data_IF_228709897847
#
_entry.id   IF_228709897847
#
_cell.length_a   1.000
_cell.length_b   1.000
_cell.length_c   1.000
_cell.angle_alpha   90.00
_cell.angle_beta   90.00
_cell.angle_gamma   90.00
#
_symmetry.space_group_name_H-M   'P 1'
#
loop_
_entity.id
_entity.type
_entity.pdbx_description
1 polymer ?
#
# COMPACT_ATOMS: atom_id res chain seq x y z
N UNK A 1 -19.88 -31.29 -56.80
CA UNK A 1 -20.95 -31.99 -56.40
C UNK A 1 -22.39 -31.29 -55.59
N UNK A 2 -23.07 -31.34 -55.76
CA UNK A 2 -24.32 -30.61 -55.74
C UNK A 2 -25.53 -31.67 -54.67
N UNK A 3 -25.47 -31.51 -53.15
CA UNK A 3 -26.04 -32.51 -52.71
C UNK A 3 -27.71 -31.62 -51.54
N UNK A 4 -29.14 -31.50 -52.51
CA UNK A 4 -30.00 -30.61 -51.53
C UNK A 4 -30.69 -31.12 -50.14
N UNK A 5 -30.64 -32.74 -50.65
CA UNK A 5 -30.78 -32.92 -49.30
C UNK A 5 -30.61 -34.77 -49.11
N UNK A 6 -29.89 -35.12 -47.97
CA UNK A 6 -29.38 -36.45 -48.32
C UNK A 6 -29.72 -36.82 -46.55
N UNK A 7 -29.34 -37.86 -45.73
CA UNK A 7 -29.11 -38.69 -44.89
C UNK A 7 -28.11 -38.37 -44.65
N UNK A 8 -26.90 -39.40 -45.61
CA UNK A 8 -25.50 -39.35 -45.01
C UNK A 8 -24.79 -38.99 -46.58
N UNK A 9 -23.90 -38.02 -46.33
CA UNK A 9 -22.51 -37.05 -47.72
C UNK A 9 -21.65 -37.81 -47.44
N UNK A 10 -21.11 -38.37 -48.07
CA UNK A 10 -19.21 -38.85 -48.18
C UNK A 10 -18.95 -38.80 -49.95
N UNK A 11 -17.84 -37.70 -49.82
CA UNK A 11 -17.03 -37.44 -50.93
C UNK A 11 -15.66 -37.16 -50.75
N UNK A 12 -14.73 -37.63 -51.51
CA UNK A 12 -13.34 -37.49 -51.47
C UNK A 12 -13.42 -37.36 -52.98
N UNK A 13 -11.80 -36.62 -53.04
CA UNK A 13 -11.28 -35.62 -53.91
C UNK A 13 -11.89 -35.02 -55.26
N UNK A 14 -12.77 -34.23 -54.22
CA UNK A 14 -13.62 -33.55 -55.51
C UNK A 14 -13.27 -31.82 -55.31
N UNK A 15 -13.10 -31.27 -56.31
CA UNK A 15 -12.79 -29.32 -56.14
C UNK A 15 -14.05 -28.72 -55.47
N UNK A 16 -15.29 -29.38 -56.14
CA UNK A 16 -15.91 -28.31 -55.38
C UNK A 16 -17.03 -29.22 -54.18
N UNK A 17 -18.00 -28.79 -53.04
CA UNK A 17 -18.55 -29.71 -52.59
C UNK A 17 -19.58 -28.77 -51.90
N UNK A 18 -21.23 -29.14 -52.10
CA UNK A 18 -22.50 -27.80 -51.63
C UNK A 18 -23.55 -29.01 -51.46
N UNK A 19 -23.67 -28.87 -49.91
CA UNK A 19 -24.48 -29.83 -49.53
C UNK A 19 -25.41 -28.65 -48.68
N UNK A 20 -26.86 -28.56 -49.08
CA UNK A 20 -27.66 -27.78 -48.44
C UNK A 20 -28.38 -27.91 -47.00
N UNK A 21 -28.35 -29.59 -47.24
CA UNK A 21 -29.39 -30.21 -45.28
C UNK A 21 -28.33 -31.78 -45.43
N UNK A 22 -28.18 -32.19 -44.26
CA UNK A 22 -27.91 -33.68 -44.64
C UNK A 22 -27.85 -33.62 -42.92
N UNK A 23 -27.92 -35.04 -41.86
CA UNK A 23 -27.67 -35.52 -41.12
C UNK A 23 -26.31 -35.41 -40.62
N UNK A 24 -25.37 -36.53 -41.52
CA UNK A 24 -24.17 -36.39 -41.42
C UNK A 24 -23.33 -36.27 -42.72
N UNK A 25 -22.62 -34.63 -42.98
CA UNK A 25 -21.32 -34.75 -43.98
C UNK A 25 -20.05 -35.27 -43.54
N UNK A 26 -19.22 -35.94 -44.66
CA UNK A 26 -18.40 -36.15 -44.33
C UNK A 26 -17.72 -36.10 -45.61
N UNK A 27 -16.26 -35.00 -46.01
CA UNK A 27 -15.88 -34.46 -47.05
C UNK A 27 -14.12 -34.79 -46.91
N UNK A 28 -13.42 -35.10 -47.88
CA UNK A 28 -12.04 -35.52 -47.54
C UNK A 28 -11.51 -34.71 -48.99
N UNK A 29 -10.25 -33.92 -48.82
CA UNK A 29 -9.42 -33.66 -50.31
C UNK A 29 -10.26 -32.73 -51.19
N UNK A 30 -10.93 -31.69 -50.63
CA UNK A 30 -11.73 -30.87 -51.35
C UNK A 30 -10.96 -29.44 -50.84
N UNK A 31 -11.19 -28.80 -52.15
CA UNK A 31 -10.63 -27.46 -52.38
C UNK A 31 -11.61 -26.26 -51.92
N UNK A 32 -13.01 -26.66 -51.99
CA UNK A 32 -13.67 -25.60 -51.81
C UNK A 32 -15.56 -26.95 -50.84
N UNK A 33 -15.66 -26.47 -49.95
CA UNK A 33 -16.72 -26.94 -49.29
C UNK A 33 -17.40 -26.17 -48.69
N UNK A 34 -19.42 -25.87 -49.13
CA UNK A 34 -20.08 -25.54 -48.41
C UNK A 34 -21.03 -26.48 -47.79
N UNK A 35 -21.33 -26.39 -46.56
CA UNK A 35 -22.08 -27.33 -45.74
C UNK A 35 -23.29 -26.27 -45.04
N UNK A 36 -24.53 -26.58 -45.21
CA UNK A 36 -25.78 -25.57 -44.19
C UNK A 36 -26.72 -26.90 -43.71
N UNK A 37 -27.26 -26.15 -42.77
CA UNK A 37 -28.28 -27.27 -42.27
C UNK A 37 -27.94 -28.22 -41.91
N UNK A 38 -26.83 -29.18 -40.81
CA UNK A 38 -26.40 -30.15 -40.86
C UNK A 38 -26.36 -30.91 -39.63
N UNK A 39 -26.95 -31.78 -39.20
CA UNK A 39 -26.49 -32.45 -37.76
C UNK A 39 -24.54 -32.56 -37.23
N UNK A 40 -24.26 -33.10 -38.24
CA UNK A 40 -22.56 -33.29 -37.95
C UNK A 40 -21.95 -33.42 -39.51
N UNK A 41 -20.42 -31.96 -39.27
CA UNK A 41 -20.19 -31.97 -40.51
C UNK A 41 -18.27 -32.24 -40.21
N UNK A 42 -17.57 -32.79 -40.96
CA UNK A 42 -16.66 -33.30 -40.57
C UNK A 42 -15.77 -33.11 -42.14
N UNK A 43 -14.71 -32.15 -41.56
CA UNK A 43 -13.95 -32.49 -43.12
C UNK A 43 -12.59 -32.44 -43.12
N UNK A 44 -11.65 -33.17 -43.76
CA UNK A 44 -10.33 -33.09 -43.48
C UNK A 44 -9.69 -32.77 -45.11
N UNK A 45 -8.28 -32.07 -44.70
CA UNK A 45 -7.50 -31.37 -45.70
C UNK A 45 -8.50 -30.49 -46.79
N UNK A 46 -9.21 -29.82 -46.27
CA UNK A 46 -9.78 -28.87 -46.91
C UNK A 46 -9.31 -27.02 -47.24
N UNK A 47 -8.83 -26.50 -48.60
CA UNK A 47 -8.49 -25.49 -48.56
C UNK A 47 -9.57 -24.07 -47.98
N UNK A 48 -10.47 -24.36 -48.47
CA UNK A 48 -12.08 -23.22 -48.06
C UNK A 48 -12.92 -24.12 -47.35
N UNK A 49 -13.29 -23.92 -46.33
CA UNK A 49 -14.59 -24.65 -45.55
C UNK A 49 -15.16 -23.60 -45.19
N UNK A 50 -16.87 -23.37 -45.70
CA UNK A 50 -17.96 -22.69 -45.22
C UNK A 50 -19.05 -23.57 -44.54
N UNK A 51 -19.18 -23.61 -43.24
CA UNK A 51 -20.31 -24.34 -42.46
C UNK A 51 -21.57 -23.23 -41.97
N UNK A 52 -22.49 -23.29 -41.64
CA UNK A 52 -23.29 -22.94 -41.26
C UNK A 52 -24.79 -23.67 -40.97
N UNK A 53 -25.32 -23.20 -39.50
CA UNK A 53 -26.53 -23.56 -39.03
C UNK A 53 -26.26 -25.00 -38.97
N UNK A 54 -25.11 -25.43 -38.10
CA UNK A 54 -24.39 -26.94 -37.77
C UNK A 54 -24.68 -27.45 -36.48
N UNK A 55 -25.01 -28.49 -36.10
CA UNK A 55 -24.86 -28.85 -34.34
C UNK A 55 -23.51 -29.05 -34.27
N UNK A 56 -22.76 -29.79 -34.89
CA UNK A 56 -21.15 -29.99 -34.70
C UNK A 56 -20.38 -29.72 -35.99
N UNK A 57 -19.19 -29.33 -35.72
CA UNK A 57 -18.16 -28.90 -36.80
C UNK A 57 -16.71 -29.64 -36.47
N UNK A 58 -16.26 -30.44 -37.11
CA UNK A 58 -15.22 -30.99 -37.20
C UNK A 58 -14.26 -30.70 -38.04
N UNK A 59 -13.12 -29.56 -37.98
CA UNK A 59 -12.60 -29.39 -39.12
C UNK A 59 -11.31 -29.44 -38.87
N UNK A 60 -10.38 -30.31 -39.75
CA UNK A 60 -8.97 -30.85 -39.60
C UNK A 60 -8.21 -30.74 -40.68
N UNK A 61 -7.03 -30.49 -40.38
CA UNK A 61 -6.06 -29.55 -41.64
C UNK A 61 -6.66 -28.20 -42.87
N UNK A 62 -7.34 -26.80 -42.41
CA UNK A 62 -7.96 -26.51 -42.72
C UNK A 62 -7.50 -25.06 -43.36
N UNK A 63 -6.99 -24.60 -44.69
CA UNK A 63 -6.29 -23.39 -44.52
C UNK A 63 -7.25 -22.02 -44.03
N UNK A 64 -8.59 -21.94 -44.77
CA UNK A 64 -9.23 -21.00 -44.86
C UNK A 64 -10.49 -22.11 -44.02
N UNK A 65 -11.50 -21.62 -42.85
CA UNK A 65 -12.52 -21.72 -41.80
C UNK A 65 -13.82 -20.50 -41.57
N UNK A 66 -14.58 -21.17 -42.26
CA UNK A 66 -15.63 -20.07 -41.72
C UNK A 66 -17.13 -20.45 -41.16
N UNK A 67 -17.33 -20.70 -39.83
CA UNK A 67 -18.26 -21.10 -39.14
C UNK A 67 -19.04 -20.60 -38.52
N UNK A 68 -20.69 -20.74 -38.63
CA UNK A 68 -21.81 -19.48 -37.99
C UNK A 68 -22.45 -20.33 -37.78
N UNK A 69 -23.13 -20.39 -36.47
CA UNK A 69 -24.64 -20.55 -35.90
C UNK A 69 -24.25 -22.37 -35.57
N UNK A 70 -23.32 -22.84 -34.90
CA UNK A 70 -23.33 -23.95 -34.89
C UNK A 70 -23.77 -24.07 -33.20
N UNK A 71 -23.99 -25.25 -32.63
CA UNK A 71 -23.51 -25.96 -31.19
C UNK A 71 -22.15 -25.89 -31.00
N UNK A 72 -21.26 -26.82 -31.72
CA UNK A 72 -20.00 -27.23 -31.18
C UNK A 72 -19.00 -26.87 -32.16
N UNK A 73 -18.20 -26.22 -32.17
CA UNK A 73 -17.00 -26.11 -33.41
C UNK A 73 -15.77 -26.39 -32.78
N UNK A 74 -14.77 -27.63 -33.71
CA UNK A 74 -13.84 -28.20 -33.03
C UNK A 74 -12.76 -27.83 -34.16
N UNK A 75 -11.64 -27.00 -34.60
CA UNK A 75 -10.89 -26.79 -35.32
C UNK A 75 -9.26 -27.51 -35.13
N UNK A 76 -8.53 -27.81 -35.31
CA UNK A 76 -7.12 -28.53 -35.67
C UNK A 76 -6.46 -27.99 -36.68
N UNK A 77 -5.31 -27.50 -36.63
CA UNK A 77 -4.39 -27.17 -37.38
C UNK A 77 -4.84 -26.41 -38.75
N UNK A 78 -5.53 -24.73 -37.96
CA UNK A 78 -6.13 -24.17 -39.19
C UNK A 78 -4.90 -22.81 -39.55
N UNK A 79 -4.63 -22.62 -40.24
CA UNK A 79 -4.05 -21.00 -40.84
C UNK A 79 -5.04 -19.86 -39.80
N UNK A 80 -6.10 -19.63 -40.70
CA UNK A 80 -7.15 -19.00 -40.72
C UNK A 80 -8.73 -19.70 -40.27
N UNK A 81 -8.82 -18.87 -39.22
CA UNK A 81 -10.60 -19.17 -38.94
C UNK A 81 -11.13 -18.12 -38.08
N UNK A 82 -12.54 -18.02 -38.81
CA UNK A 82 -13.42 -17.18 -38.11
C UNK A 82 -14.80 -17.98 -37.85
N UNK A 83 -15.09 -17.40 -36.62
CA UNK A 83 -16.44 -18.46 -36.12
C UNK A 83 -17.14 -17.56 -35.27
N UNK A 84 -18.56 -17.21 -35.39
CA UNK A 84 -19.18 -16.58 -34.86
C UNK A 84 -20.66 -17.08 -34.40
N UNK A 85 -21.24 -16.74 -33.15
CA UNK A 85 -22.80 -17.36 -33.25
C UNK A 85 -22.76 -18.59 -32.52
N UNK A 86 -21.75 -19.41 -31.88
CA UNK A 86 -21.40 -20.89 -31.57
C UNK A 86 -21.58 -20.94 -30.12
N UNK A 87 -22.01 -22.12 -29.73
CA UNK A 87 -22.13 -22.11 -28.00
C UNK A 87 -20.63 -22.55 -27.56
N UNK A 88 -20.03 -23.52 -27.96
CA UNK A 88 -18.70 -24.12 -27.47
C UNK A 88 -17.66 -24.02 -29.03
N UNK A 89 -16.92 -23.61 -28.71
CA UNK A 89 -15.44 -22.85 -29.84
C UNK A 89 -14.42 -23.57 -29.16
N UNK A 90 -13.50 -24.51 -29.64
CA UNK A 90 -12.13 -25.36 -29.19
C UNK A 90 -11.47 -25.19 -30.87
N UNK A 91 -10.35 -24.39 -30.33
CA UNK A 91 -9.51 -24.31 -31.67
C UNK A 91 -7.98 -24.81 -30.62
N UNK A 92 -7.14 -25.50 -32.11
CA UNK A 92 -5.75 -25.85 -31.56
C UNK A 92 -4.96 -25.61 -32.93
N UNK A 93 -3.59 -25.26 -32.06
CA UNK A 93 -2.90 -25.02 -33.67
C UNK A 93 -2.99 -23.98 -34.96
N UNK A 94 -4.20 -22.87 -34.40
CA UNK A 94 -4.17 -21.78 -34.99
C UNK A 94 -3.29 -20.96 -35.10
N UNK A 95 -3.09 -20.38 -36.49
CA UNK A 95 -2.20 -18.93 -36.66
C UNK A 95 -3.10 -17.91 -36.31
N UNK A 96 -4.66 -17.66 -36.68
CA UNK A 96 -4.97 -16.56 -36.97
C UNK A 96 -6.88 -16.99 -36.62
N UNK A 97 -6.97 -16.78 -35.00
CA UNK A 97 -8.12 -16.38 -34.58
C UNK A 97 -9.08 -15.20 -34.83
N UNK A 98 -10.47 -15.58 -34.89
CA UNK A 98 -11.52 -14.61 -34.78
C UNK A 98 -12.42 -15.22 -34.58
N UNK A 99 -13.37 -14.67 -33.08
CA UNK A 99 -14.26 -15.52 -32.42
C UNK A 99 -15.38 -14.33 -31.82
N UNK A 100 -16.61 -14.41 -32.33
CA UNK A 100 -17.22 -13.81 -31.79
C UNK A 100 -18.78 -14.24 -31.70
N UNK A 101 -19.28 -13.55 -30.10
CA UNK A 101 -20.71 -13.97 -29.92
C UNK A 101 -20.71 -15.73 -29.57
N UNK A 102 -19.89 -16.09 -28.80
CA UNK A 102 -19.93 -17.58 -27.95
C UNK A 102 -19.87 -17.49 -26.48
N UNK A 103 -20.27 -18.60 -26.15
CA UNK A 103 -20.69 -18.82 -24.76
C UNK A 103 -19.09 -19.36 -24.55
N UNK A 104 -18.60 -20.24 -24.87
CA UNK A 104 -17.24 -20.77 -24.43
C UNK A 104 -16.21 -20.98 -25.75
N UNK A 105 -15.00 -20.10 -25.44
CA UNK A 105 -13.58 -20.23 -26.14
C UNK A 105 -12.70 -20.72 -25.75
N UNK A 106 -12.63 -21.77 -26.57
CA UNK A 106 -11.17 -22.23 -25.33
C UNK A 106 -9.70 -22.48 -26.41
N UNK A 107 -8.56 -21.94 -26.37
CA UNK A 107 -7.67 -22.11 -27.37
C UNK A 107 -6.58 -22.36 -26.82
N UNK A 108 -5.99 -23.22 -27.73
CA UNK A 108 -4.64 -23.66 -27.29
C UNK A 108 -3.28 -23.64 -28.84
N UNK A 109 -2.85 -22.84 -28.15
CA UNK A 109 -1.40 -22.88 -29.10
C UNK A 109 -1.73 -22.15 -30.36
N UNK A 110 -1.92 -21.04 -30.11
CA UNK A 110 -2.64 -19.53 -30.75
C UNK A 110 -1.71 -18.76 -30.91
N UNK A 111 -1.34 -18.39 -31.79
CA UNK A 111 -0.31 -17.23 -32.02
C UNK A 111 -1.05 -15.76 -31.86
N UNK A 112 -2.22 -15.41 -33.08
CA UNK A 112 -2.92 -14.08 -32.74
C UNK A 112 -4.27 -14.53 -32.41
N UNK A 113 -5.22 -14.49 -31.28
CA UNK A 113 -6.08 -14.00 -31.12
C UNK A 113 -7.13 -12.89 -30.71
N UNK A 114 -8.08 -12.61 -31.34
CA UNK A 114 -9.11 -12.09 -31.09
C UNK A 114 -10.60 -12.41 -30.18
N UNK A 115 -10.99 -12.28 -29.55
CA UNK A 115 -12.21 -12.34 -29.41
C UNK A 115 -13.18 -11.45 -28.36
N UNK A 116 -14.37 -11.51 -28.96
CA UNK A 116 -15.18 -10.28 -28.63
C UNK A 116 -16.51 -10.83 -28.15
N UNK A 117 -17.34 -10.40 -27.11
CA UNK A 117 -18.46 -10.38 -26.74
C UNK A 117 -18.99 -12.43 -26.29
N UNK A 118 -18.08 -12.82 -25.55
CA UNK A 118 -17.65 -14.30 -25.24
C UNK A 118 -18.26 -14.19 -23.70
N UNK A 119 -18.71 -15.56 -23.11
CA UNK A 119 -19.14 -15.76 -21.33
C UNK A 119 -18.06 -15.87 -20.74
N UNK A 120 -16.81 -17.50 -21.09
CA UNK A 120 -15.64 -17.44 -20.84
C UNK A 120 -14.55 -17.41 -22.16
N UNK A 121 -13.36 -17.16 -21.80
CA UNK A 121 -12.38 -17.11 -22.91
C UNK A 121 -11.45 -18.04 -21.62
N UNK A 122 -10.21 -19.41 -22.27
CA UNK A 122 -9.58 -19.77 -21.65
C UNK A 122 -8.76 -20.06 -22.62
N UNK A 123 -7.25 -19.39 -22.45
CA UNK A 123 -6.46 -19.32 -23.26
C UNK A 123 -4.93 -20.00 -22.92
N UNK A 124 -4.32 -21.39 -23.15
CA UNK A 124 -3.23 -21.63 -22.77
C UNK A 124 -2.50 -21.88 -23.80
N UNK A 125 -0.85 -22.04 -23.48
CA UNK A 125 0.06 -22.44 -24.48
C UNK A 125 0.54 -23.86 -23.92
N UNK A 126 1.10 -24.56 -24.25
CA UNK A 126 1.42 -26.03 -24.18
C UNK A 126 2.92 -25.92 -24.18
N UNK A 127 3.62 -25.53 -22.64
CA UNK A 127 5.39 -25.49 -22.63
C UNK A 127 6.14 -26.59 -23.13
N UNK A 128 5.66 -27.51 -24.19
CA UNK A 128 6.99 -28.72 -24.69
C UNK A 128 6.99 -28.50 -26.21
N UNK A 129 6.13 -27.50 -26.66
CA UNK A 129 6.73 -27.77 -28.57
C UNK A 129 7.40 -26.78 -28.84
N UNK A 130 8.88 -26.72 -29.76
CA UNK A 130 9.17 -25.60 -30.58
C UNK A 130 8.29 -25.01 -31.39
N UNK A 131 6.92 -24.68 -31.19
CA UNK A 131 6.56 -23.91 -32.02
C UNK A 131 5.45 -22.75 -30.88
N UNK A 132 5.68 -21.72 -31.48
CA UNK A 132 4.57 -20.54 -31.13
C UNK A 132 3.94 -20.27 -29.41
N UNK A 133 4.43 -20.06 -28.28
CA UNK A 133 3.39 -19.69 -27.00
C UNK A 133 2.75 -18.19 -27.83
N UNK A 134 1.30 -17.83 -26.92
CA UNK A 134 0.57 -16.82 -27.41
C UNK A 134 1.39 -15.78 -27.54
N UNK A 135 1.55 -14.89 -28.77
CA UNK A 135 2.30 -13.67 -28.59
C UNK A 135 1.33 -12.62 -28.05
N UNK A 136 -0.07 -12.63 -28.89
CA UNK A 136 -1.10 -11.44 -28.77
C UNK A 136 -2.39 -12.39 -28.40
N UNK A 137 -3.11 -11.54 -27.41
CA UNK A 137 -4.27 -11.65 -26.95
C UNK A 137 -5.29 -10.54 -26.85
N UNK A 138 -6.13 -10.36 -27.30
CA UNK A 138 -7.18 -9.08 -27.03
C UNK A 138 -8.46 -9.87 -26.82
N UNK A 139 -8.61 -9.66 -25.43
CA UNK A 139 -9.95 -9.48 -25.29
C UNK A 139 -11.33 -8.39 -25.31
N UNK A 140 -12.14 -7.88 -25.81
CA UNK A 140 -12.93 -6.96 -25.84
C UNK A 140 -14.11 -6.82 -24.83
N UNK A 141 -14.39 -7.97 -24.45
CA UNK A 141 -15.35 -8.29 -23.44
C UNK A 141 -15.90 -10.04 -23.92
N UNK A 142 -15.42 -9.96 -22.02
CA UNK A 142 -16.10 -11.34 -21.58
C UNK A 142 -16.64 -11.04 -19.88
N UNK A 143 -17.66 -12.14 -19.51
CA UNK A 143 -17.63 -12.31 -17.97
C UNK A 143 -16.26 -13.03 -16.98
N UNK A 144 -15.27 -13.60 -17.89
CA UNK A 144 -14.42 -14.37 -17.53
C UNK A 144 -13.39 -14.81 -18.69
N UNK A 145 -11.92 -14.00 -17.97
CA UNK A 145 -10.79 -13.99 -19.06
C UNK A 145 -9.73 -14.93 -18.18
N UNK A 146 -9.36 -15.93 -18.63
CA UNK A 146 -8.25 -16.70 -18.03
C UNK A 146 -7.23 -17.19 -18.86
N UNK A 147 -6.15 -16.34 -18.79
CA UNK A 147 -4.99 -17.10 -19.73
C UNK A 147 -3.72 -16.80 -18.97
N UNK A 148 -2.92 -17.92 -20.12
CA UNK A 148 -1.73 -18.16 -19.42
C UNK A 148 -0.52 -18.56 -20.01
N UNK A 149 0.12 -18.11 -20.20
CA UNK A 149 2.00 -18.51 -20.29
C UNK A 149 1.78 -17.35 -22.07
N UNK A 150 1.59 -16.20 -21.76
CA UNK A 150 1.25 -14.59 -23.12
C UNK A 150 2.38 -13.93 -22.83
N UNK A 151 2.83 -13.49 -23.99
CA UNK A 151 3.64 -12.35 -23.71
C UNK A 151 2.85 -10.81 -24.04
N UNK A 152 1.88 -11.10 -24.46
CA UNK A 152 0.94 -9.55 -24.24
C UNK A 152 -0.29 -9.77 -24.17
N UNK A 153 -1.10 -9.12 -23.35
CA UNK A 153 -2.40 -9.61 -22.81
C UNK A 153 -3.06 -8.53 -22.68
N UNK A 154 -4.28 -7.85 -23.60
CA UNK A 154 -5.12 -6.89 -23.46
C UNK A 154 -6.92 -7.29 -23.29
N UNK A 155 -7.14 -6.74 -21.90
CA UNK A 155 -8.35 -6.92 -21.70
C UNK A 155 -9.15 -5.62 -21.38
N UNK A 156 -10.15 -5.32 -22.72
CA UNK A 156 -10.84 -4.37 -22.47
C UNK A 156 -12.04 -4.04 -20.98
N UNK A 157 -13.14 -5.19 -21.12
CA UNK A 157 -13.74 -4.94 -20.40
C UNK A 157 -14.03 -6.44 -20.23
N UNK A 158 -13.97 -7.13 -18.54
CA UNK A 158 -14.35 -8.25 -18.27
C UNK A 158 -14.76 -7.83 -16.58
N UNK A 159 -15.54 -9.29 -16.18
CA UNK A 159 -16.13 -9.17 -14.79
C UNK A 159 -15.09 -9.84 -14.04
N UNK A 160 -14.39 -10.53 -14.74
CA UNK A 160 -13.21 -11.14 -13.85
C UNK A 160 -11.93 -11.44 -14.72
N UNK A 161 -11.17 -11.14 -14.46
CA UNK A 161 -9.68 -11.00 -15.10
C UNK A 161 -8.60 -12.24 -14.51
N UNK A 162 -8.23 -13.35 -14.65
CA UNK A 162 -6.98 -14.17 -13.80
C UNK A 162 -5.99 -14.34 -15.28
N UNK A 163 -4.90 -14.11 -14.88
CA UNK A 163 -3.71 -13.98 -15.62
C UNK A 163 -2.45 -14.69 -14.80
N UNK A 164 -1.74 -15.53 -15.90
CA UNK A 164 -0.36 -15.95 -14.74
C UNK A 164 0.66 -16.36 -16.13
N UNK A 165 1.85 -15.76 -15.61
CA UNK A 165 3.41 -16.15 -16.27
C UNK A 165 2.89 -14.96 -18.03
N UNK A 166 2.51 -14.05 -17.26
CA UNK A 166 2.72 -12.60 -18.50
C UNK A 166 3.91 -12.20 -18.60
N UNK A 167 3.88 -11.33 -19.66
CA UNK A 167 5.04 -10.49 -19.58
C UNK A 167 4.48 -8.96 -19.82
N UNK A 168 3.40 -8.87 -19.88
CA UNK A 168 2.64 -7.30 -20.36
C UNK A 168 1.21 -7.59 -20.47
N UNK A 169 0.91 -7.02 -19.45
CA UNK A 169 -0.69 -7.17 -19.08
C UNK A 169 -1.24 -5.69 -19.07
N UNK A 170 -2.32 -5.14 -19.42
CA UNK A 170 -3.30 -4.09 -19.54
C UNK A 170 -4.54 -4.63 -19.55
N UNK A 171 -5.11 -3.89 -18.33
CA UNK A 171 -6.42 -4.13 -18.10
C UNK A 171 -7.66 -2.83 -17.83
N UNK A 172 -8.06 -3.01 -18.51
CA UNK A 172 -8.96 -1.46 -18.50
C UNK A 172 -10.37 -1.39 -17.75
N UNK A 173 -10.99 -2.10 -17.41
CA UNK A 173 -12.10 -2.41 -17.20
C UNK A 173 -12.41 -3.46 -16.13
N UNK A 174 -12.45 -3.99 -15.02
CA UNK A 174 -12.62 -5.29 -14.54
C UNK A 174 -13.68 -5.18 -12.95
N UNK A 175 -14.63 -5.78 -12.51
CA UNK A 175 -15.08 -5.91 -11.46
C UNK A 175 -13.83 -6.48 -10.47
N UNK A 176 -13.11 -7.96 -10.97
CA UNK A 176 -11.83 -8.57 -9.91
C UNK A 176 -10.61 -8.88 -11.13
N UNK A 177 -9.33 -7.96 -11.07
CA UNK A 177 -8.43 -8.75 -11.88
C UNK A 177 -7.24 -9.68 -10.70
N UNK A 178 -7.30 -10.40 -10.59
CA UNK A 178 -5.58 -11.76 -10.05
C UNK A 178 -4.77 -11.67 -11.22
N UNK A 179 -3.83 -11.35 -10.62
CA UNK A 179 -2.15 -11.74 -11.43
C UNK A 179 -1.26 -12.15 -10.84
N UNK A 180 -0.66 -13.31 -11.37
CA UNK A 180 0.41 -14.06 -11.11
C UNK A 180 1.75 -14.04 -11.71
N UNK A 181 2.88 -13.71 -11.19
CA UNK A 181 4.05 -13.94 -12.45
C UNK A 181 3.94 -13.46 -13.43
N UNK A 182 3.91 -11.78 -12.90
CA UNK A 182 3.62 -10.97 -14.28
C UNK A 182 4.73 -9.70 -14.11
N UNK A 183 5.84 -9.55 -15.41
CA UNK A 183 6.62 -8.21 -15.05
C UNK A 183 5.97 -7.53 -15.47
N UNK A 184 5.08 -6.95 -16.21
CA UNK A 184 4.85 -5.03 -16.12
C UNK A 184 3.28 -5.44 -16.53
N UNK A 185 2.45 -5.10 -15.42
CA UNK A 185 1.05 -4.86 -15.27
C UNK A 185 0.39 -3.14 -15.38
N UNK A 186 -0.56 -3.23 -15.97
CA UNK A 186 -1.29 -1.97 -15.96
C UNK A 186 -2.90 -2.01 -15.66
N UNK A 187 -3.33 -1.49 -14.53
CA UNK A 187 -4.84 -1.47 -14.04
C UNK A 187 -5.39 0.10 -14.01
N UNK A 188 -6.45 0.04 -14.42
CA UNK A 188 -6.80 1.47 -14.55
C UNK A 188 -8.35 1.44 -13.75
N UNK A 189 -8.85 0.93 -14.25
CA UNK A 189 -10.43 1.03 -13.23
C UNK A 189 -10.88 -0.56 -12.80
N UNK A 190 -10.75 -0.80 -11.65
CA UNK A 190 -11.16 -1.99 -11.16
C UNK A 190 -11.99 -1.94 -9.97
N UNK A 191 -12.93 -2.75 -9.42
CA UNK A 191 -12.92 -2.73 -7.61
C UNK A 191 -12.19 -3.90 -7.03
N UNK A 192 -11.58 -4.72 -7.36
CA UNK A 192 -10.47 -5.37 -6.83
C UNK A 192 -9.29 -6.15 -7.47
N UNK A 193 -7.95 -5.49 -6.91
CA UNK A 193 -6.88 -5.63 -7.59
C UNK A 193 -5.91 -7.04 -6.49
N UNK A 194 -6.05 -7.66 -7.02
CA UNK A 194 -4.96 -8.76 -6.53
C UNK A 194 -3.51 -9.40 -7.51
N UNK A 195 -2.50 -8.51 -6.88
CA UNK A 195 -1.08 -9.14 -7.70
C UNK A 195 -0.75 -9.88 -6.55
N UNK A 196 0.49 -11.09 -7.26
CA UNK A 196 1.47 -11.53 -6.66
C UNK A 196 2.69 -11.82 -7.45
N UNK A 197 3.63 -11.85 -6.91
CA UNK A 197 5.44 -12.16 -7.88
C UNK A 197 5.27 -11.15 -9.19
N UNK A 198 4.97 -9.46 -8.61
CA UNK A 198 5.01 -8.76 -9.90
C UNK A 198 6.19 -7.64 -10.06
N UNK A 199 6.57 -7.59 -10.98
CA UNK A 199 8.21 -6.66 -10.94
C UNK A 199 7.64 -5.20 -11.11
N UNK A 200 6.65 -4.84 -11.76
CA UNK A 200 6.19 -3.25 -11.94
C UNK A 200 4.45 -3.39 -12.06
N UNK A 201 4.07 -2.67 -11.38
CA UNK A 201 2.73 -2.50 -11.16
C UNK A 201 2.27 -1.05 -11.42
N UNK A 202 1.30 -0.80 -11.44
CA UNK A 202 0.67 0.43 -11.92
C UNK A 202 -0.84 0.76 -11.91
N UNK A 203 -1.79 0.57 -10.70
CA UNK A 203 -2.92 1.09 -10.77
C UNK A 203 -3.45 2.43 -10.69
N UNK A 204 -4.02 2.90 -11.31
CA UNK A 204 -4.86 4.48 -11.76
C UNK A 204 -6.12 4.28 -10.56
N UNK A 205 -6.84 3.54 -10.70
CA UNK A 205 -8.00 3.27 -9.67
C UNK A 205 -9.01 2.10 -9.32
N UNK A 206 -8.77 1.76 -7.82
CA UNK A 206 -9.24 0.68 -7.45
C UNK A 206 -10.29 1.05 -6.55
N UNK A 207 -11.23 0.17 -5.99
CA UNK A 207 -11.80 0.01 -4.53
C UNK A 207 -10.55 -0.31 -3.67
N UNK A 208 -10.17 -1.52 -4.18
CA UNK A 208 -9.65 -2.75 -3.14
C UNK A 208 -8.17 -2.89 -3.75
N UNK A 209 -6.69 -2.69 -3.20
CA UNK A 209 -5.46 -2.84 -3.81
C UNK A 209 -4.50 -4.34 -3.29
N UNK A 210 -4.32 -5.25 -3.15
CA UNK A 210 -3.82 -6.25 -2.31
C UNK A 210 -2.53 -6.34 -3.51
N UNK A 211 -1.16 -6.04 -2.49
CA UNK A 211 0.05 -6.51 -3.51
C UNK A 211 0.70 -7.64 -2.86
N UNK A 212 1.44 -8.27 -3.30
CA UNK A 212 2.41 -9.05 -2.42
C UNK A 212 3.42 -9.20 -3.60
N UNK A 213 4.89 -9.60 -2.63
CA UNK A 213 5.69 -9.56 -3.32
C UNK A 213 6.70 -9.00 -4.75
N UNK A 214 6.06 -7.19 -4.67
CA UNK A 214 6.11 -6.74 -5.74
C UNK A 214 7.19 -5.24 -5.37
N UNK A 215 8.43 -5.78 -6.71
CA UNK A 215 9.38 -5.19 -6.49
C UNK A 215 8.81 -3.15 -6.64
N UNK A 216 8.13 -3.04 -7.81
CA UNK A 216 7.76 -1.70 -7.76
C UNK A 216 6.15 -1.11 -8.02
N UNK A 217 5.85 -0.88 -7.48
CA UNK A 217 4.12 -0.64 -6.97
C UNK A 217 3.82 1.06 -6.92
N UNK A 218 2.77 1.24 -7.95
CA UNK A 218 2.65 2.75 -7.55
C UNK A 218 0.46 2.63 -8.07
N UNK A 219 0.52 2.93 -7.02
CA UNK A 219 -1.35 3.02 -6.74
C UNK A 219 -1.66 4.83 -6.58
N UNK A 220 -2.45 5.42 -7.39
CA UNK A 220 -3.23 6.51 -7.36
C UNK A 220 -3.79 6.97 -6.68
N UNK A 221 -5.14 6.11 -6.86
CA UNK A 221 -6.28 6.25 -6.16
C UNK A 221 -7.12 4.84 -6.13
N UNK A 222 -7.18 4.82 -4.21
CA UNK A 222 -7.56 3.61 -3.72
C UNK A 222 -8.53 3.99 -2.83
N UNK A 223 -9.94 3.15 -2.20
CA UNK A 223 -10.10 3.57 -0.69
C UNK A 223 -8.88 2.42 0.35
N UNK A 224 -8.57 1.49 -0.38
CA UNK A 224 -7.73 0.64 0.37
C UNK A 224 -6.97 -0.20 -0.18
N UNK A 225 -5.51 0.39 0.31
CA UNK A 225 -4.02 -0.46 -0.35
C UNK A 225 -3.28 -1.08 0.92
N UNK A 226 -3.23 -2.57 0.39
CA UNK A 226 -2.89 -3.39 1.34
C UNK A 226 -1.42 -3.86 0.98
N UNK A 227 -0.38 -3.39 0.86
CA UNK A 227 1.15 -4.30 0.58
C UNK A 227 2.02 -5.15 1.41
N UNK A 228 2.54 -6.11 1.25
CA UNK A 228 3.40 -6.70 1.84
C UNK A 228 4.29 -7.08 0.64
N UNK A 229 5.30 -7.02 1.56
CA UNK A 229 7.09 -7.59 0.79
C UNK A 229 7.49 -6.93 -0.02
N UNK A 230 7.35 -5.58 -0.15
CA UNK A 230 7.31 -4.46 -1.49
C UNK A 230 8.69 -3.73 -1.33
N UNK A 231 9.63 -3.73 -2.60
CA UNK A 231 11.12 -2.85 -2.44
C UNK A 231 10.53 -1.77 -2.14
N UNK A 232 9.50 -1.26 -3.45
CA UNK A 232 9.07 0.28 -3.75
C UNK A 232 7.55 0.23 -3.83
N UNK A 233 6.78 1.32 -3.25
CA UNK A 233 5.75 1.58 -2.92
C UNK A 233 5.35 3.49 -3.22
N UNK A 234 4.54 3.44 -4.18
CA UNK A 234 4.09 5.19 -3.86
C UNK A 234 2.63 5.07 -3.88
N UNK A 235 1.56 5.67 -2.51
CA UNK A 235 0.23 5.74 -2.87
C UNK A 235 -0.10 7.33 -2.53
N UNK A 236 -0.61 7.59 -3.57
CA UNK A 236 -1.32 8.98 -3.84
C UNK A 236 -2.64 9.46 -2.64
N UNK A 237 -2.92 8.74 -2.92
CA UNK A 237 -4.50 8.93 -2.29
C UNK A 237 -5.32 7.39 -1.98
N UNK A 238 -5.55 7.77 -0.75
CA UNK A 238 -6.19 6.68 -0.08
C UNK A 238 -6.82 6.58 0.95
N UNK A 239 -7.95 6.05 1.19
CA UNK A 239 -8.96 6.12 2.51
C UNK A 239 -8.03 5.49 3.94
N UNK A 240 -7.72 4.51 3.01
CA UNK A 240 -6.58 3.41 4.26
C UNK A 240 -5.59 2.62 3.49
N UNK A 241 -4.31 2.73 4.06
CA UNK A 241 -2.93 2.31 3.47
C UNK A 241 -2.11 1.15 4.74
N UNK A 242 -2.30 0.02 3.97
CA UNK A 242 -1.66 -0.65 5.10
C UNK A 242 -0.20 -1.59 4.36
N UNK A 243 0.85 -1.49 5.27
CA UNK A 243 2.24 -2.04 4.36
C UNK A 243 2.81 -2.17 5.76
N UNK A 244 3.21 -3.65 5.32
CA UNK A 244 4.24 -4.61 5.79
C UNK A 244 5.23 -5.07 4.83
N UNK A 245 6.26 -5.20 6.11
CA UNK A 245 7.90 -5.64 5.14
C UNK A 245 8.05 -4.34 3.94
N UNK A 246 8.56 -3.49 3.71
CA UNK A 246 8.64 -2.39 2.78
C UNK A 246 9.93 -1.59 2.83
N UNK A 247 10.35 -1.57 1.84
CA UNK A 247 12.18 -0.96 2.18
C UNK A 247 11.86 0.94 1.74
N UNK A 248 11.06 0.67 1.05
CA UNK A 248 10.89 2.29 0.87
C UNK A 248 8.71 2.25 0.54
N UNK A 249 8.14 3.24 1.46
CA UNK A 249 7.44 3.93 1.09
C UNK A 249 7.40 5.31 0.76
N UNK A 250 6.42 5.48 0.06
CA UNK A 250 5.72 6.94 -0.19
C UNK A 250 4.11 7.36 0.37
N UNK A 251 3.82 8.20 1.35
CA UNK A 251 2.26 7.78 1.19
C UNK A 251 1.40 9.77 0.90
N UNK A 252 0.63 9.76 0.82
CA UNK A 252 -0.02 10.97 0.15
C UNK A 252 -1.19 11.39 0.46
N UNK A 253 -2.13 12.21 1.01
CA UNK A 253 -3.42 12.25 1.34
C UNK A 253 -4.04 11.18 1.54
N UNK A 254 -4.41 10.63 2.25
CA UNK A 254 -4.16 9.35 3.13
C UNK A 254 -5.49 9.82 4.29
N UNK A 255 -6.12 9.13 4.66
CA UNK A 255 -7.43 9.09 6.11
C UNK A 255 -6.00 8.59 7.03
N UNK A 256 -6.32 7.03 7.32
CA UNK A 256 -5.04 6.18 7.88
C UNK A 256 -4.23 5.66 6.80
N UNK A 257 -3.17 5.48 8.18
CA UNK A 257 -1.69 4.89 7.23
C UNK A 257 -1.05 4.14 7.99
N UNK A 258 -0.94 2.81 8.10
CA UNK A 258 -0.41 1.91 9.09
C UNK A 258 0.69 1.12 8.38
N UNK A 259 1.80 1.47 9.16
CA UNK A 259 3.07 0.84 8.53
C UNK A 259 3.57 -0.12 9.39
N UNK A 260 4.12 -1.09 9.16
CA UNK A 260 4.90 -1.84 10.01
C UNK A 260 6.16 -2.68 8.99
N UNK A 261 7.34 -2.44 9.98
CA UNK A 261 8.61 -3.32 9.65
C UNK A 261 9.02 -2.45 7.97
N UNK A 262 9.34 -1.29 8.24
CA UNK A 262 9.72 -0.79 7.29
C UNK A 262 10.91 0.18 7.53
N UNK A 263 11.86 0.47 5.98
CA UNK A 263 13.46 0.97 6.36
C UNK A 263 12.96 2.40 6.35
N UNK A 264 12.42 2.70 5.15
CA UNK A 264 12.09 4.37 4.78
C UNK A 264 10.94 4.57 4.42
N UNK A 265 10.10 5.79 5.21
CA UNK A 265 8.88 6.07 5.57
C UNK A 265 8.52 7.58 4.88
N UNK A 266 7.91 7.87 4.16
CA UNK A 266 7.92 9.22 3.90
C UNK A 266 5.94 9.59 3.92
N UNK A 267 5.60 10.05 5.26
CA UNK A 267 3.81 10.59 4.65
C UNK A 267 3.39 11.73 5.03
N UNK A 268 2.59 12.29 4.21
CA UNK A 268 1.90 13.20 4.32
C UNK A 268 0.66 13.62 4.22
N UNK A 269 0.34 15.00 4.75
CA UNK A 269 -1.36 15.39 4.75
C UNK A 269 -2.05 13.93 5.14
N UNK A 270 -1.89 13.41 6.07
CA UNK A 270 -2.60 12.16 6.62
C UNK A 270 -4.01 12.36 8.02
N UNK A 271 -4.79 11.97 8.27
CA UNK A 271 -5.45 12.09 9.64
C UNK A 271 -4.84 11.28 10.61
N UNK A 272 -4.73 10.25 10.18
CA UNK A 272 -3.83 9.21 11.36
C UNK A 272 -2.67 8.95 10.68
N UNK A 273 -1.87 8.56 11.38
CA UNK A 273 -0.34 7.85 11.10
C UNK A 273 -0.03 7.00 12.38
N UNK A 274 -0.01 5.66 11.69
CA UNK A 274 0.42 4.15 13.10
C UNK A 274 2.00 4.18 12.58
N UNK A 275 3.13 4.10 12.90
CA UNK A 275 4.47 3.48 12.56
C UNK A 275 4.64 2.25 13.31
N UNK A 276 5.05 0.99 13.53
CA UNK A 276 5.43 0.68 14.53
C UNK A 276 7.20 -0.28 13.51
N UNK A 277 8.23 -0.48 14.03
CA UNK A 277 9.48 -1.15 13.95
C UNK A 277 9.82 -0.54 12.39
N UNK A 278 10.69 1.05 12.67
CA UNK A 278 10.55 1.55 11.26
C UNK A 278 11.99 2.13 11.38
N UNK A 279 13.20 2.36 10.94
CA UNK A 279 14.40 2.80 10.69
C UNK A 279 14.17 4.37 10.93
N UNK A 280 13.56 4.44 9.18
CA UNK A 280 13.46 6.50 9.04
C UNK A 280 12.11 6.36 8.65
N UNK A 281 11.86 7.09 9.30
CA UNK A 281 10.33 8.29 9.82
C UNK A 281 9.93 9.27 9.15
N UNK A 282 9.46 10.06 8.17
CA UNK A 282 9.19 11.50 7.74
C UNK A 282 7.69 11.94 7.85
N UNK A 283 7.09 12.03 9.07
CA UNK A 283 6.24 12.83 9.02
C UNK A 283 5.14 14.20 8.77
N UNK A 284 4.55 14.79 7.77
CA UNK A 284 4.43 16.34 7.79
C UNK A 284 2.75 15.93 7.33
N UNK A 285 2.15 17.34 8.31
CA UNK A 285 1.25 17.99 7.90
C UNK A 285 -0.08 16.73 8.68
N UNK A 286 -0.24 16.09 9.51
CA UNK A 286 -0.73 14.96 9.69
C UNK A 286 -1.59 15.55 11.38
N UNK A 287 -2.96 14.85 11.38
CA UNK A 287 -3.75 15.21 12.66
C UNK A 287 -2.89 14.33 13.58
N UNK A 288 -2.93 13.22 13.52
CA UNK A 288 -2.47 12.19 14.99
C UNK A 288 -1.38 11.06 14.24
N UNK A 289 -0.39 11.27 15.11
CA UNK A 289 0.40 10.63 14.38
C UNK A 289 1.79 9.74 15.64
N UNK A 290 0.98 8.29 15.35
CA UNK A 290 1.66 7.11 16.72
C UNK A 290 2.79 6.84 15.56
N UNK A 291 4.05 6.82 16.81
CA UNK A 291 5.44 5.99 16.07
C UNK A 291 5.96 5.15 17.73
N UNK A 292 6.28 3.87 17.04
CA UNK A 292 6.44 2.80 18.20
C UNK A 292 7.86 2.13 17.40
N UNK A 293 8.95 1.45 18.56
CA UNK A 293 10.01 1.11 17.79
C UNK A 293 10.59 1.88 17.04
N UNK A 294 10.91 3.15 16.61
CA UNK A 294 11.63 3.79 15.56
C UNK A 294 13.05 4.41 15.74
N UNK A 295 13.89 4.10 14.92
CA UNK A 295 15.31 4.34 14.90
C UNK A 295 15.01 6.36 14.93
N UNK A 296 14.47 6.22 14.17
CA UNK A 296 14.98 8.57 13.15
C UNK A 296 13.08 8.52 12.74
N UNK A 297 13.11 9.61 13.73
CA UNK A 297 11.64 10.23 13.24
C UNK A 297 11.96 11.57 13.67
N UNK A 298 11.17 12.64 12.28
CA UNK A 298 10.96 13.35 11.50
C UNK A 298 9.44 13.73 11.68
N UNK A 299 8.67 14.45 12.68
CA UNK A 299 7.53 14.95 12.82
C UNK A 299 7.08 16.48 12.67
N UNK A 300 6.11 17.07 11.58
CA UNK A 300 6.28 18.26 11.32
C UNK A 300 5.09 18.62 11.21
N UNK A 301 3.56 20.01 11.88
CA UNK A 301 2.70 20.30 11.77
C UNK A 301 1.85 19.35 11.85
N UNK A 302 1.58 18.26 13.15
CA UNK A 302 0.88 17.84 13.61
C UNK A 302 0.05 18.18 14.72
N UNK A 303 -1.25 18.13 14.84
CA UNK A 303 -2.13 18.28 16.26
C UNK A 303 -1.71 17.50 17.42
N UNK A 304 -1.51 16.34 17.33
CA UNK A 304 -0.91 15.31 18.40
C UNK A 304 0.20 13.95 18.00
N UNK A 305 1.02 14.01 18.69
CA UNK A 305 2.44 13.54 18.46
C UNK A 305 2.62 12.43 19.40
N UNK A 306 2.30 10.88 19.52
CA UNK A 306 3.08 10.05 20.46
C UNK A 306 3.75 9.42 19.64
N UNK A 307 5.03 9.19 20.22
CA UNK A 307 6.31 8.40 20.14
C UNK A 307 6.83 7.38 21.60
N UNK A 308 6.77 6.43 21.28
CA UNK A 308 6.76 5.18 22.15
C UNK A 308 8.31 4.76 21.85
N UNK A 309 9.80 3.89 22.43
CA UNK A 309 10.95 3.50 22.08
C UNK A 309 11.38 4.18 21.36
N UNK A 310 11.47 4.98 21.01
CA UNK A 310 12.82 6.28 19.71
C UNK A 310 13.68 6.09 20.20
N UNK A 311 15.01 5.68 19.24
CA UNK A 311 16.11 6.42 19.38
C UNK A 311 16.21 7.98 19.14
N UNK A 312 16.10 8.27 18.16
CA UNK A 312 16.16 10.05 17.62
C UNK A 312 14.77 10.21 16.73
N UNK A 313 13.89 11.48 17.75
CA UNK A 313 13.42 12.21 17.62
C UNK A 313 13.11 13.68 17.13
N UNK A 314 12.59 14.44 16.32
CA UNK A 314 12.29 15.66 16.07
C UNK A 314 11.06 15.83 15.59
N UNK A 315 10.36 16.96 16.55
CA UNK A 315 9.30 17.21 16.64
C UNK A 315 8.98 18.48 16.49
N UNK A 316 8.43 19.46 15.61
CA UNK A 316 8.10 20.66 15.13
C UNK A 316 6.78 21.54 15.10
N UNK A 317 5.92 22.24 15.95
CA UNK A 317 4.89 22.56 15.70
C UNK A 317 3.71 21.70 15.54
N UNK A 318 3.88 21.25 16.77
CA UNK A 318 2.36 20.50 16.97
C UNK A 318 1.79 20.88 18.24
N UNK A 319 0.22 20.27 18.91
CA UNK A 319 -0.42 21.26 19.54
C UNK A 319 0.11 20.11 21.02
N UNK A 320 0.21 18.75 20.81
CA UNK A 320 0.56 18.25 21.89
C UNK A 320 1.99 17.02 21.53
N UNK A 321 2.63 16.97 22.24
CA UNK A 321 3.52 15.80 22.13
C UNK A 321 3.79 15.03 23.70
N UNK A 322 3.73 13.64 23.29
CA UNK A 322 3.98 13.05 24.20
C UNK A 322 5.10 11.89 23.74
N UNK A 323 6.05 11.87 24.68
CA UNK A 323 7.10 11.29 24.07
C UNK A 323 7.38 10.02 25.68
N UNK A 324 7.56 8.66 25.39
CA UNK A 324 8.17 7.76 26.55
C UNK A 324 9.13 6.95 25.47
N UNK A 325 10.45 6.51 26.73
CA UNK A 325 11.44 5.49 26.40
C UNK A 325 11.87 6.23 25.26
N UNK A 326 12.51 7.50 25.38
CA UNK A 326 13.14 8.45 23.95
C UNK A 326 14.56 8.38 24.08
N UNK A 327 15.23 8.24 23.39
CA UNK A 327 16.89 8.83 23.56
C UNK A 327 17.40 10.10 23.69
N UNK A 328 16.68 10.53 22.28
CA UNK A 328 17.27 11.72 22.03
C UNK A 328 16.41 12.31 21.46
N UNK A 329 15.34 13.74 22.39
CA UNK A 329 14.53 14.20 21.77
C UNK A 329 14.87 15.41 21.61
N UNK A 330 14.24 16.15 20.34
CA UNK A 330 14.13 17.31 19.96
C UNK A 330 12.96 17.89 19.93
N UNK A 331 12.01 18.85 21.06
CA UNK A 331 10.57 19.43 20.21
C UNK A 331 11.00 21.22 20.30
N UNK A 332 10.28 21.74 19.51
CA UNK A 332 9.72 23.11 19.40
C UNK A 332 8.68 23.36 18.50
N UNK A 333 8.22 24.20 18.97
CA UNK A 333 7.05 25.10 19.31
C UNK A 333 6.05 24.35 19.33
N UNK A 334 5.64 24.26 20.51
CA UNK A 334 4.76 23.64 20.93
C UNK A 334 3.55 23.68 21.91
N UNK A 335 2.02 23.48 22.49
CA UNK A 335 1.53 23.86 23.27
C UNK A 335 1.62 23.10 24.35
N UNK A 336 1.72 21.71 24.53
CA UNK A 336 2.17 20.80 25.33
C UNK A 336 3.07 19.85 25.44
N UNK A 337 4.17 19.81 26.14
CA UNK A 337 4.99 18.81 26.06
C UNK A 337 5.20 17.81 27.35
N UNK A 338 4.62 16.42 27.16
CA UNK A 338 5.00 15.48 28.05
C UNK A 338 5.87 14.54 27.96
N UNK A 339 7.06 14.16 28.71
CA UNK A 339 8.07 13.50 28.39
C UNK A 339 8.24 12.67 29.44
N UNK A 340 8.31 11.42 29.32
CA UNK A 340 8.75 10.60 30.41
C UNK A 340 10.01 9.37 29.71
N UNK A 341 10.92 9.55 30.35
CA UNK A 341 12.11 7.99 30.53
C UNK A 341 13.16 8.50 29.25
N UNK A 342 13.55 9.78 29.51
CA UNK A 342 13.84 10.10 28.10
C UNK A 342 15.79 10.55 28.89
N UNK A 343 16.35 9.88 27.80
CA UNK A 343 18.05 10.10 27.98
C UNK A 343 17.89 12.00 28.07
N UNK A 344 18.15 12.13 26.83
CA UNK A 344 18.78 13.45 26.07
C UNK A 344 16.80 14.10 25.82
N UNK A 345 17.16 15.61 26.02
CA UNK A 345 15.65 16.25 25.13
C UNK A 345 16.24 17.47 25.40
N UNK A 346 15.60 18.55 24.42
CA UNK A 346 15.20 19.77 24.30
C UNK A 346 14.23 20.07 23.42
N UNK A 347 13.66 21.12 24.60
CA UNK A 347 12.53 21.71 24.39
C UNK A 347 12.74 22.93 24.35
N UNK A 348 11.83 23.87 23.10
CA UNK A 348 11.93 25.22 23.33
C UNK A 348 10.60 25.83 22.75
N UNK A 349 9.92 26.85 23.22
CA UNK A 349 8.63 27.83 23.19
C UNK A 349 7.62 26.83 23.27
N UNK A 350 7.54 26.47 24.16
CA UNK A 350 6.48 25.79 24.64
C UNK A 350 5.35 26.34 25.67
N UNK A 351 4.24 26.00 25.78
CA UNK A 351 3.15 26.39 27.19
C UNK A 351 3.41 25.88 28.20
N UNK A 352 3.15 24.34 27.83
CA UNK A 352 3.31 23.35 29.07
C UNK A 352 4.60 22.58 29.01
N UNK A 353 5.64 22.01 29.71
CA UNK A 353 6.54 21.39 29.80
C UNK A 353 6.44 20.23 30.97
N UNK A 354 6.14 19.10 30.97
CA UNK A 354 6.08 17.84 32.09
C UNK A 354 6.87 17.38 31.76
N UNK A 355 8.22 17.07 32.55
CA UNK A 355 9.05 15.93 32.11
C UNK A 355 9.11 15.22 33.82
N UNK A 356 9.08 13.69 33.25
CA UNK A 356 9.30 12.50 34.22
C UNK A 356 10.71 11.59 33.93
N UNK A 357 11.58 11.38 35.15
CA UNK A 357 12.68 10.44 34.94
C UNK A 357 13.20 10.88 33.60
N UNK A 358 13.90 12.04 33.62
CA UNK A 358 14.79 12.28 32.62
C UNK A 358 15.92 12.29 32.77
N UNK A 359 17.26 12.09 32.02
CA UNK A 359 18.24 12.14 32.66
C UNK A 359 19.10 13.48 32.20
N UNK A 360 19.12 14.14 31.24
CA UNK A 360 19.23 15.47 30.47
C UNK A 360 18.25 16.26 29.95
N UNK A 361 17.75 17.10 30.40
CA UNK A 361 16.64 18.10 29.93
C UNK A 361 17.39 19.70 29.50
N UNK A 362 17.12 20.28 28.33
CA UNK A 362 17.16 21.99 28.16
C UNK A 362 16.30 22.19 27.48
N UNK A 363 15.13 23.10 28.69
CA UNK A 363 13.98 23.84 28.28
C UNK A 363 14.12 25.47 28.48
N UNK A 364 13.81 25.94 27.12
CA UNK A 364 13.86 27.13 26.99
C UNK A 364 12.48 27.87 26.69
N UNK A 365 12.35 28.91 27.04
CA UNK A 365 11.27 29.99 26.57
C UNK A 365 9.71 28.90 26.83
N UNK A 366 9.25 28.64 28.06
CA UNK A 366 8.25 28.02 28.46
C UNK A 366 7.35 28.54 29.27
N UNK A 367 6.07 28.72 29.21
CA UNK A 367 5.29 29.19 30.93
C UNK A 367 5.64 28.95 31.97
N UNK A 368 5.17 27.23 31.84
CA UNK A 368 5.43 26.58 32.74
C UNK A 368 5.84 25.33 32.66
N UNK A 369 6.36 24.75 33.64
CA UNK A 369 7.81 23.59 33.21
C UNK A 369 7.41 23.06 34.95
N UNK A 370 7.35 21.68 34.73
CA UNK A 370 7.15 20.62 35.51
C UNK A 370 8.48 19.85 35.56
N UNK A 371 9.01 19.07 36.54
CA UNK A 371 9.93 18.46 36.43
C UNK A 371 9.89 17.37 37.24
N UNK A 372 9.79 16.08 37.68
CA UNK A 372 9.62 15.10 38.27
C UNK A 372 11.32 14.11 37.81
N UNK A 373 11.89 13.67 39.12
CA UNK A 373 12.56 12.63 39.07
C UNK A 373 13.94 13.12 37.97
N UNK A 374 14.11 14.23 37.78
CA UNK A 374 15.26 14.50 36.40
C UNK A 374 17.12 14.30 36.88
N UNK A 375 17.30 14.24 36.34
CA UNK A 375 19.42 13.54 36.89
C UNK A 375 19.47 15.37 36.84
N UNK A 376 19.28 15.97 35.79
CA UNK A 376 20.39 17.02 34.99
C UNK A 376 19.14 17.93 34.49
N UNK A 377 19.02 19.27 35.02
CA UNK A 377 18.02 19.79 33.94
C UNK A 377 18.53 21.73 34.19
N UNK A 378 18.14 22.23 32.78
CA UNK A 378 18.78 23.63 32.73
C UNK A 378 17.36 24.12 31.87
N UNK A 379 16.35 25.08 32.64
CA UNK A 379 15.35 25.75 32.50
C UNK A 379 15.85 27.59 32.00
N UNK A 380 16.24 28.39 31.25
CA UNK A 380 15.99 29.31 30.13
C UNK A 380 15.78 30.40 30.72
N UNK A 381 14.35 30.24 30.54
CA UNK A 381 13.07 31.36 30.80
C UNK A 381 11.89 30.89 30.86
N UNK A 382 11.49 30.71 31.75
CA UNK A 382 9.92 30.28 32.18
C UNK A 382 9.22 31.57 33.05
N UNK A 383 7.87 31.26 33.01
CA UNK A 383 6.67 32.00 33.96
C UNK A 383 7.08 31.34 35.65
N UNK A 384 6.77 30.04 35.33
CA UNK A 384 6.27 28.67 36.69
C UNK A 384 7.48 27.68 36.71
N UNK A 385 8.47 27.41 37.03
CA UNK A 385 9.04 26.35 37.02
C UNK A 385 8.88 26.02 38.40
N UNK A 386 8.41 24.01 38.78
CA UNK A 386 8.10 23.40 39.71
C UNK A 386 9.30 22.06 39.51
N UNK A 387 10.06 22.04 40.56
CA UNK A 387 10.77 20.97 40.43
C UNK A 387 10.72 19.93 41.65
N UNK A 388 9.83 18.58 41.44
CA UNK A 388 9.17 17.94 42.20
C UNK A 388 10.07 16.87 42.53
N UNK A 389 10.44 15.88 43.45
CA UNK A 389 11.01 14.92 43.15
C UNK A 389 10.88 13.95 44.16
N UNK A 390 11.02 12.21 44.03
CA UNK A 390 10.62 11.20 44.81
C UNK A 390 12.20 10.69 45.32
N UNK A 391 13.06 10.98 44.41
CA UNK A 391 14.36 10.81 44.37
C UNK A 391 15.54 12.00 43.46
N UNK A 392 16.29 13.02 44.88
CA UNK A 392 16.64 13.99 44.27
C UNK A 392 16.97 13.90 42.99
N UNK A 393 16.69 15.38 42.41
CA UNK A 393 17.49 16.07 41.00
C UNK A 393 18.43 16.08 41.49
N UNK A 394 19.27 15.64 40.72
CA UNK A 394 20.96 15.83 41.12
C UNK A 394 22.02 17.74 40.85
N UNK A 395 21.47 17.68 39.86
CA UNK A 395 21.59 19.56 39.46
C UNK A 395 20.30 20.14 38.73
N UNK A 396 19.92 21.68 39.12
CA UNK A 396 19.18 22.05 38.45
C UNK A 396 19.52 23.65 38.05
N UNK A 397 19.48 23.89 37.11
CA UNK A 397 20.13 25.46 36.90
C UNK A 397 18.38 26.19 36.27
N UNK A 398 18.55 27.51 36.90
CA UNK A 398 17.26 28.14 36.37
C UNK A 398 17.87 29.39 36.46
N UNK A 399 17.52 29.83 35.09
CA UNK A 399 18.35 31.36 34.66
C UNK A 399 17.39 32.75 35.00
N UNK A 400 15.91 32.41 34.75
CA UNK A 400 14.72 33.75 35.07
C UNK A 400 13.53 33.00 34.85
N UNK A 401 12.63 33.11 36.02
CA UNK A 401 11.40 32.74 36.34
C UNK A 401 10.59 33.55 36.91
N UNK A 402 9.59 33.88 36.82
CA UNK A 402 8.33 34.52 37.95
C UNK A 402 8.55 33.86 39.20
N UNK A 403 8.22 32.58 39.15
CA UNK A 403 8.11 31.38 40.40
C UNK A 403 8.82 30.63 40.09
N UNK A 404 9.44 29.86 41.76
CA UNK A 404 10.33 28.93 41.40
C UNK A 404 9.93 27.97 42.48
N UNK A 405 9.57 26.53 42.33
CA UNK A 405 9.23 26.08 43.84
C UNK A 405 10.17 24.52 43.38
N UNK A 406 10.87 24.35 44.34
CA UNK A 406 11.98 22.98 44.44
C UNK A 406 11.68 22.49 45.63
N UNK A 407 11.48 21.43 45.38
CA UNK A 407 11.36 20.34 46.58
C UNK A 407 12.26 18.93 45.88
N UNK A 408 12.99 18.76 47.49
CA UNK A 408 13.60 17.41 47.15
C UNK A 408 14.76 17.11 45.92
N UNK A 409 15.60 18.60 45.92
CA UNK A 409 16.71 18.61 45.05
C UNK A 409 17.96 18.69 45.75
N UNK A 410 18.95 18.24 45.13
CA UNK A 410 20.32 18.42 45.25
C UNK A 410 21.40 19.59 43.85
N UNK A 411 21.69 20.35 44.39
CA UNK A 411 22.81 21.24 43.88
C UNK A 411 21.51 22.01 42.90
N UNK A 412 20.65 23.24 43.07
CA UNK A 412 19.78 23.72 42.42
C UNK A 412 20.63 25.37 42.36
N UNK A 413 20.74 26.03 41.47
CA UNK A 413 20.74 27.54 41.19
C UNK A 413 19.93 28.54 40.31
N UNK A 414 19.36 29.18 41.37
CA UNK A 414 18.36 30.55 40.40
C UNK A 414 19.46 31.62 40.56
N UNK A 415 19.28 32.18 39.46
CA UNK A 415 19.86 33.57 39.30
C UNK A 415 18.77 34.55 39.75
N UNK A 416 17.45 34.45 38.76
CA UNK A 416 16.61 35.54 38.98
C UNK A 416 15.40 34.92 39.16
N UNK A 417 14.66 35.47 39.90
CA UNK A 417 13.32 35.17 40.38
C UNK A 417 12.18 36.10 41.35
N UNK A 418 10.80 36.10 40.90
CA UNK A 418 10.04 37.12 41.79
C UNK A 418 10.14 36.36 43.10
N UNK A 419 9.34 35.11 43.08
CA UNK A 419 9.16 34.53 44.06
C UNK A 419 9.47 32.90 43.70
N UNK A 420 10.58 32.39 45.08
CA UNK A 420 11.18 30.68 45.07
C UNK A 420 10.52 30.17 46.55
N UNK A 421 10.56 29.00 46.62
CA UNK A 421 9.97 28.22 47.35
C UNK A 421 10.36 27.08 47.24
N UNK A 422 10.93 26.79 48.73
CA UNK A 422 12.55 25.37 49.42
C UNK A 422 11.56 24.77 49.84
N UNK A 423 11.97 23.66 49.76
CA UNK A 423 11.25 22.53 50.56
C UNK A 423 12.67 21.00 50.58
N UNK A 424 12.99 20.68 51.46
CA UNK A 424 13.82 19.37 51.70
C UNK A 424 14.82 19.62 50.24
N UNK A 425 15.56 20.69 50.36
CA UNK A 425 16.84 21.45 49.29
C UNK A 425 18.31 21.28 49.86
N UNK A 426 18.88 20.46 49.32
CA UNK A 426 20.83 20.71 49.58
C UNK A 426 21.40 21.48 48.53
N UNK A 427 22.17 22.14 48.79
CA UNK A 427 23.45 22.80 48.16
C UNK A 427 22.69 24.18 47.32
N UNK A 428 21.58 24.00 47.66
CA UNK A 428 20.48 25.23 46.79
C UNK A 428 21.47 26.79 46.71
N UNK A 429 21.60 27.75 45.24
CA UNK A 429 22.39 28.92 45.42
C UNK A 429 21.23 29.64 44.49
N UNK A 430 20.53 30.90 45.21
CA UNK A 430 19.64 31.60 45.05
C UNK A 430 20.38 33.02 45.09
N UNK A 431 20.37 33.78 43.82
CA UNK A 431 21.18 34.47 43.29
C UNK A 431 19.99 36.06 44.22
N UNK A 432 19.12 35.90 43.16
CA UNK A 432 18.01 37.62 43.42
C UNK A 432 17.03 36.87 43.05
N UNK A 433 16.21 37.32 43.85
CA UNK A 433 14.97 37.05 44.97
C UNK A 433 13.93 37.94 45.26
N UNK A 434 12.62 38.80 44.64
CA UNK A 434 11.96 38.84 46.08
C UNK A 434 11.77 38.98 46.83
N UNK A 435 10.77 37.49 46.90
CA UNK A 435 10.54 36.97 48.23
C UNK A 435 11.14 35.64 48.26
N UNK A 436 11.72 35.05 49.25
CA UNK A 436 11.79 33.20 49.29
C UNK A 436 11.32 32.55 50.74
N UNK A 437 10.64 31.97 50.47
CA UNK A 437 9.82 30.87 51.25
C UNK A 437 10.43 29.46 51.46
N UNK A 438 10.44 29.23 52.86
CA UNK A 438 11.15 27.67 53.32
C UNK A 438 10.33 26.83 54.22
N UNK A 439 9.83 25.58 53.76
CA UNK A 439 8.92 24.94 54.66
C UNK A 439 9.51 23.47 54.96
N UNK A 440 9.54 22.58 55.91
CA UNK A 440 10.41 21.68 56.40
C UNK A 440 11.61 21.87 56.82
N UNK A 441 12.37 22.54 57.97
CA UNK A 441 13.66 22.54 58.39
C UNK A 441 14.66 21.23 58.80
N UNK A 442 14.06 20.47 58.66
CA UNK A 442 14.55 19.01 59.39
C UNK A 442 15.91 18.42 58.98
N UNK A 443 16.09 18.61 57.76
CA UNK A 443 17.44 18.23 56.91
C UNK A 443 17.76 19.26 56.03
N UNK A 444 16.91 20.31 55.52
CA UNK A 444 16.74 21.28 54.40
C UNK A 444 17.51 22.57 53.84
N UNK A 445 18.45 22.49 54.61
CA UNK A 445 19.77 23.94 54.25
C UNK A 445 20.79 23.70 54.82
N UNK A 446 21.66 22.08 54.26
CA UNK A 446 23.02 22.09 54.28
C UNK A 446 23.79 22.63 53.18
N UNK A 447 24.68 24.11 53.62
CA UNK A 447 24.72 24.73 52.20
C UNK A 447 24.35 25.92 51.67
N UNK A 448 22.64 25.59 52.09
CA UNK A 448 22.17 26.85 50.87
C UNK A 448 22.37 28.43 51.13
N UNK A 449 22.47 29.18 49.84
CA UNK A 449 22.90 30.45 50.12
C UNK A 449 21.98 31.43 49.46
N UNK A 450 21.12 32.88 50.11
CA UNK A 450 20.61 33.60 49.38
C UNK A 450 21.20 34.72 49.35
N UNK A 451 21.55 35.34 48.14
CA UNK A 451 22.73 36.40 48.03
C UNK A 451 21.66 38.00 48.20
N UNK A 452 20.49 37.97 47.69
CA UNK A 452 19.83 39.20 47.62
C UNK A 452 18.63 38.74 47.75
N UNK A 453 17.66 39.28 48.70
CA UNK A 453 16.20 38.98 48.79
C UNK A 453 15.52 40.01 49.73
N UNK A 454 14.30 40.44 48.91
CA UNK A 454 13.51 41.91 50.04
C UNK A 454 12.67 41.02 51.15
N UNK A 455 12.61 39.62 50.98
CA UNK A 455 11.90 38.84 52.64
C UNK A 455 12.18 37.73 51.93
N UNK A 456 12.35 37.05 53.86
CA UNK A 456 12.28 35.51 53.76
C UNK A 456 11.62 35.04 55.04
N UNK A 457 10.44 34.00 54.37
CA UNK A 457 10.05 33.62 55.36
C UNK A 457 10.00 32.15 55.87
N UNK A 458 9.45 31.41 57.22
CA UNK A 458 10.07 30.21 57.49
C UNK A 458 8.75 29.42 57.57
N UNK A 459 8.30 28.55 57.28
CA UNK A 459 6.87 27.68 57.18
C UNK A 459 7.14 26.78 58.26
N UNK A 460 6.68 26.73 59.66
CA UNK A 460 6.65 25.43 60.63
C UNK A 460 5.67 24.65 60.39
N UNK A 461 5.52 23.55 59.72
CA UNK A 461 4.36 22.38 59.79
C UNK A 461 5.38 21.79 61.53
N UNK A 462 3.85 21.73 62.59
CA UNK A 462 4.46 20.76 63.38
C UNK A 462 4.75 19.23 63.12
#
# INVERSE_FOLDING_TARGET
SRVSSSNQVELSSVENSRVSSSNQVELSSVENSRVSSSNQVELSSVENSRVSSSNQVELSSVENSRVSSSNQVELSSVENSRVSSSNQVELSSVENSRVSSSNQVELSSVENSRVSSSNQVELSSVENSRLSSVENSCVSSSNQVELSSIENSCVSSSNQVELSSVENSCVSSSNQVELSSVENSRVSSSNQVELSSVENSRVSSSNQVELSSVENSRVSSSNQVELSSVENSRVSSSNQVELSSVENSRVSSSNQVELSSVENSCVSSSNQVELSSVENSRVSSSNQVELSSVENSRVSSSNQVELSSVENSRVSSSNQVELSSVENSRVSSSNQVELSSVENSRVSSSNQVELSSVENSRVSSSNQVELSSVENSCVSSSNQVELSSLSSVENSCVSSSNQVELSSVENSRVSSSNQVELSSVENSRVSSSNQVELSSVENSLENSRVSSSNQVELSSVQ
#
